data_IF_784838053091
#
_entry.id   IF_784838053091
#
_cell.length_a   1.000
_cell.length_b   1.000
_cell.length_c   1.000
_cell.angle_alpha   90.00
_cell.angle_beta   90.00
_cell.angle_gamma   90.00
#
_symmetry.space_group_name_H-M   'P 1'
#
loop_
_entity.id
_entity.type
_entity.pdbx_description
1 polymer ?
#
# COMPACT_ATOMS: atom_id res chain seq x y z
N UNK A 1 13.41 -42.79 0.51
CA UNK A 1 12.32 -42.13 -0.37
C UNK A 1 12.93 -41.02 -1.68
N UNK A 2 13.34 -41.14 -2.62
CA UNK A 2 13.70 -40.40 -3.42
C UNK A 2 12.47 -39.39 -3.81
N UNK A 3 12.95 -38.15 -4.07
CA UNK A 3 12.56 -37.78 -5.86
C UNK A 3 12.60 -35.96 -5.87
N UNK A 4 13.63 -35.24 -6.37
CA UNK A 4 13.97 -34.10 -7.20
C UNK A 4 13.33 -32.97 -6.55
N UNK A 5 13.83 -31.74 -6.72
CA UNK A 5 14.90 -30.75 -7.77
C UNK A 5 13.93 -30.20 -8.54
N UNK A 6 14.42 -28.62 -9.00
CA UNK A 6 13.79 -28.15 -10.26
C UNK A 6 13.17 -26.79 -9.34
N UNK A 7 14.33 -26.05 -9.58
CA UNK A 7 14.94 -25.05 -10.56
C UNK A 7 14.54 -24.83 -11.65
N UNK A 8 14.13 -23.56 -12.24
CA UNK A 8 14.26 -22.67 -13.18
C UNK A 8 13.49 -23.17 -14.28
N UNK A 9 12.14 -22.16 -15.12
CA UNK A 9 11.77 -21.93 -16.15
C UNK A 9 11.74 -20.45 -16.39
N UNK A 10 12.44 -19.78 -17.02
CA UNK A 10 12.08 -18.88 -17.21
C UNK A 10 11.11 -18.66 -19.01
N UNK A 11 10.32 -17.80 -18.75
CA UNK A 11 9.45 -17.90 -20.39
C UNK A 11 8.91 -16.29 -20.61
N UNK A 12 10.17 -16.12 -21.04
CA UNK A 12 10.20 -14.50 -22.27
C UNK A 12 9.08 -15.23 -23.05
N UNK A 13 8.49 -14.08 -23.12
CA UNK A 13 7.28 -14.17 -24.76
C UNK A 13 7.73 -13.16 -25.39
N UNK A 14 8.79 -12.94 -25.98
CA UNK A 14 8.96 -12.43 -27.43
C UNK A 14 8.29 -12.84 -28.57
N UNK A 15 7.52 -12.06 -29.29
CA UNK A 15 6.27 -12.57 -30.25
C UNK A 15 6.51 -11.31 -30.90
N UNK A 16 7.65 -11.97 -32.31
CA UNK A 16 7.85 -10.83 -33.74
C UNK A 16 6.91 -10.93 -34.35
N UNK A 17 6.47 -10.56 -35.38
CA UNK A 17 5.75 -10.71 -36.64
C UNK A 17 5.88 -11.03 -37.43
N UNK A 18 5.01 -12.21 -38.53
CA UNK A 18 5.24 -12.37 -40.31
C UNK A 18 4.27 -11.08 -40.96
N UNK A 19 4.46 -10.48 -41.66
CA UNK A 19 4.05 -9.49 -42.64
C UNK A 19 2.95 -10.29 -43.63
N UNK A 20 1.97 -9.30 -43.55
CA UNK A 20 0.93 -9.29 -45.12
C UNK A 20 0.90 -7.95 -46.05
N UNK A 21 1.93 -8.67 -46.82
CA UNK A 21 1.73 -7.72 -48.15
C UNK A 21 0.51 -7.44 -48.96
N UNK A 22 -0.45 -6.27 -48.93
CA UNK A 22 -1.05 -6.10 -50.05
C UNK A 22 -0.53 -4.53 -50.47
N UNK A 23 0.44 -4.29 -51.62
CA UNK A 23 0.20 -2.91 -52.51
C UNK A 23 -1.14 -2.87 -53.06
N UNK A 24 -1.44 -1.26 -52.41
CA UNK A 24 -2.59 -0.47 -53.50
C UNK A 24 -1.69 0.66 -54.13
N UNK A 25 -2.17 0.34 -55.21
CA UNK A 25 -0.95 1.56 -56.23
C UNK A 25 -2.31 2.49 -56.33
N UNK A 26 -2.22 3.77 -56.35
CA UNK A 26 -2.79 5.31 -56.56
C UNK A 26 -3.55 6.06 -56.04
N UNK A 27 -3.02 6.36 -54.93
CA UNK A 27 -3.39 7.61 -54.70
C UNK A 27 -2.38 9.00 -54.61
N UNK A 28 -1.76 9.55 -55.58
CA UNK A 28 -1.10 11.40 -55.36
C UNK A 28 -1.26 12.07 -54.00
N UNK A 29 -0.35 12.50 -53.26
CA UNK A 29 -0.39 13.09 -52.50
C UNK A 29 -1.09 14.68 -52.54
N UNK A 30 -1.84 15.19 -52.53
CA UNK A 30 -2.60 16.56 -52.60
C UNK A 30 -1.06 17.71 -51.80
N UNK A 31 -0.28 18.39 -52.09
CA UNK A 31 0.43 19.27 -51.38
C UNK A 31 -0.04 20.09 -50.45
N UNK A 32 0.31 20.42 -49.46
CA UNK A 32 -0.42 21.79 -48.96
C UNK A 32 -1.15 21.55 -47.06
N UNK A 33 -0.15 22.17 -46.31
CA UNK A 33 -1.28 22.73 -44.73
C UNK A 33 -1.68 21.83 -43.91
N UNK A 34 -0.92 21.65 -43.05
CA UNK A 34 -0.69 22.82 -41.91
C UNK A 34 0.28 21.95 -40.91
N UNK A 35 1.35 23.04 -40.88
CA UNK A 35 2.07 22.59 -39.56
C UNK A 35 1.69 23.10 -38.36
N UNK A 36 0.58 21.70 -37.68
CA UNK A 36 0.14 21.87 -36.45
C UNK A 36 0.91 21.54 -35.50
N UNK A 37 1.81 22.37 -35.23
CA UNK A 37 2.63 22.56 -33.64
C UNK A 37 1.44 22.18 -32.50
N UNK A 38 1.34 20.78 -32.33
CA UNK A 38 0.87 20.48 -31.16
C UNK A 38 1.89 21.26 -29.73
N UNK A 39 0.30 22.04 -29.18
CA UNK A 39 0.95 22.50 -27.81
C UNK A 39 1.71 21.40 -26.98
N UNK A 40 3.13 21.28 -26.36
CA UNK A 40 2.96 20.68 -25.30
C UNK A 40 2.55 21.71 -24.18
N UNK A 41 1.51 20.71 -23.18
CA UNK A 41 1.41 21.23 -22.12
C UNK A 41 1.49 20.06 -21.33
N UNK A 42 2.73 20.55 -20.49
CA UNK A 42 2.72 19.51 -18.81
C UNK A 42 3.44 18.30 -19.04
N UNK A 43 4.85 17.80 -18.52
CA UNK A 43 5.16 17.06 -17.52
C UNK A 43 3.99 15.94 -16.96
N UNK A 44 4.36 15.19 -17.19
CA UNK A 44 3.13 13.90 -16.72
C UNK A 44 4.43 14.16 -15.37
N UNK A 45 4.31 14.53 -14.21
CA UNK A 45 4.37 14.44 -12.73
C UNK A 45 4.89 12.72 -12.82
N UNK A 46 5.93 11.74 -12.88
CA UNK A 46 5.85 10.56 -12.56
C UNK A 46 4.71 11.18 -10.98
N UNK A 47 3.93 9.98 -11.30
CA UNK A 47 3.08 9.62 -10.28
C UNK A 47 4.26 9.25 -8.71
N UNK A 48 4.09 10.61 -7.69
CA UNK A 48 5.36 10.14 -6.84
C UNK A 48 4.83 8.43 -6.05
N UNK A 49 6.32 7.65 -6.85
CA UNK A 49 5.61 6.42 -6.15
C UNK A 49 5.64 6.47 -4.78
N UNK A 50 4.96 5.94 -3.87
CA UNK A 50 5.44 6.12 -2.86
C UNK A 50 6.11 5.43 -2.22
N UNK A 51 7.20 6.28 -1.36
CA UNK A 51 8.12 5.88 -0.42
C UNK A 51 7.12 5.11 0.13
N UNK A 52 8.16 3.61 0.30
CA UNK A 52 7.91 2.66 1.47
C UNK A 52 7.24 2.72 3.06
N UNK A 53 7.96 3.60 3.70
CA UNK A 53 7.56 4.50 4.56
C UNK A 53 6.07 4.72 4.80
N UNK A 54 5.23 5.31 3.77
CA UNK A 54 4.41 6.27 3.42
C UNK A 54 3.06 5.67 3.22
N UNK A 55 3.37 3.97 2.63
CA UNK A 55 2.72 2.99 2.11
C UNK A 55 2.60 2.46 3.76
N UNK A 56 3.29 2.28 4.44
CA UNK A 56 3.37 1.40 5.33
C UNK A 56 2.77 1.77 6.85
N UNK A 57 2.91 3.32 6.64
CA UNK A 57 2.05 4.61 7.84
C UNK A 57 0.63 4.04 7.02
N UNK A 58 0.25 4.39 5.94
CA UNK A 58 -0.78 4.17 5.55
C UNK A 58 -1.96 2.76 6.11
N UNK A 59 -0.93 1.45 5.79
CA UNK A 59 -1.54 0.83 6.47
C UNK A 59 -1.17 0.60 7.93
N UNK A 60 -0.74 1.09 8.65
CA UNK A 60 -0.73 1.05 10.12
C UNK A 60 -1.79 1.96 10.36
N UNK A 61 -2.20 3.29 9.61
CA UNK A 61 -3.38 3.96 10.30
C UNK A 61 -4.48 2.81 9.96
N UNK A 62 -4.59 2.06 8.43
CA UNK A 62 -6.00 1.50 8.11
C UNK A 62 -6.05 0.40 9.60
N UNK A 63 -5.50 -0.32 9.64
CA UNK A 63 -4.84 -1.51 11.02
C UNK A 63 -5.34 -0.82 12.21
N UNK A 64 -4.91 0.79 12.94
CA UNK A 64 -5.46 1.28 14.17
C UNK A 64 -7.10 1.81 13.90
N UNK A 65 -7.41 1.90 12.46
CA UNK A 65 -8.76 2.14 12.72
C UNK A 65 -9.36 0.78 12.87
N UNK A 66 -9.00 -0.20 12.16
CA UNK A 66 -9.93 -1.51 12.27
C UNK A 66 -9.88 -2.14 13.58
N UNK A 67 -8.79 -1.93 14.86
CA UNK A 67 -8.78 -2.00 15.56
C UNK A 67 -9.81 -1.35 16.62
N UNK A 68 -10.08 0.00 16.65
CA UNK A 68 -10.54 1.36 17.21
C UNK A 68 -12.11 0.38 17.08
N UNK A 69 -12.26 0.28 15.85
CA UNK A 69 -13.91 -0.40 15.09
C UNK A 69 -14.53 -1.60 15.70
N UNK A 70 -13.17 -2.37 16.14
CA UNK A 70 -13.43 -3.93 16.80
C UNK A 70 -13.29 -3.25 18.66
N UNK A 71 -12.93 -2.49 18.73
CA UNK A 71 -12.97 -2.01 20.64
C UNK A 71 -14.16 -1.69 20.50
N UNK A 72 -14.71 -0.54 19.51
CA UNK A 72 -15.94 -0.22 20.09
C UNK A 72 -17.17 -0.90 20.09
N UNK A 73 -16.92 -2.22 18.91
CA UNK A 73 -18.04 -3.18 19.17
C UNK A 73 -18.17 -4.51 20.59
N UNK A 74 -16.86 -4.51 21.10
CA UNK A 74 -16.68 -4.99 22.42
C UNK A 74 -17.41 -4.34 23.29
N UNK A 75 -18.45 -5.75 23.99
CA UNK A 75 -18.89 -5.56 25.10
C UNK A 75 -18.18 -4.90 26.60
N UNK A 76 -18.43 -3.88 27.16
CA UNK A 76 -17.90 -3.42 28.40
C UNK A 76 -17.42 -4.15 29.37
N UNK A 77 -17.76 -5.39 29.30
CA UNK A 77 -17.06 -6.57 29.74
C UNK A 77 -16.56 -7.58 29.16
N UNK A 78 -15.61 -7.55 28.61
CA UNK A 78 -14.99 -8.38 27.24
C UNK A 78 -14.46 -9.81 28.54
N UNK A 79 -14.90 -11.15 27.60
CA UNK A 79 -14.11 -12.13 28.05
C UNK A 79 -12.42 -11.97 27.80
N UNK A 80 -12.11 -13.19 28.85
CA UNK A 80 -10.20 -13.07 28.79
C UNK A 80 -9.62 -13.07 27.75
N UNK A 81 -10.56 -13.63 26.89
CA UNK A 81 -9.89 -14.29 25.53
C UNK A 81 -9.89 -13.23 24.76
N UNK A 82 -11.00 -12.36 24.56
CA UNK A 82 -11.30 -11.51 23.77
C UNK A 82 -10.31 -10.18 23.99
N UNK A 83 -10.44 -9.98 25.36
CA UNK A 83 -9.75 -8.69 26.25
C UNK A 83 -8.15 -8.92 25.83
N UNK A 84 -7.35 -10.71 26.10
CA UNK A 84 -6.02 -10.30 25.76
C UNK A 84 -6.08 -10.56 24.33
N UNK A 85 -7.02 -10.79 23.38
CA UNK A 85 -6.89 -10.74 21.43
C UNK A 85 -6.24 -9.32 21.25
N UNK A 86 -6.96 -8.20 22.09
CA UNK A 86 -7.28 -6.93 21.45
C UNK A 86 -5.84 -6.01 21.87
N UNK A 87 -5.65 -6.76 23.24
CA UNK A 87 -4.41 -6.26 23.76
C UNK A 87 -3.18 -6.54 23.04
N UNK A 88 -3.39 -8.27 22.42
CA UNK A 88 -2.20 -8.59 21.60
C UNK A 88 -2.11 -7.93 20.34
N UNK A 89 -3.08 -7.39 20.03
CA UNK A 89 -3.45 -6.94 18.59
C UNK A 89 -2.78 -4.64 18.68
N UNK A 90 -3.20 -5.00 19.63
CA UNK A 90 -2.61 -3.26 19.83
C UNK A 90 -1.15 -3.44 20.55
N UNK A 91 -0.27 -3.90 21.05
CA UNK A 91 0.63 -4.49 21.19
C UNK A 91 1.80 -4.73 20.00
N UNK A 92 0.87 -5.26 19.12
CA UNK A 92 1.79 -5.70 17.63
C UNK A 92 1.80 -4.25 16.41
N UNK A 93 0.56 -3.71 16.79
CA UNK A 93 0.38 -2.38 16.02
C UNK A 93 1.44 -1.35 16.33
N UNK A 94 1.29 -1.05 18.07
CA UNK A 94 2.74 -0.14 18.90
C UNK A 94 3.70 -0.77 18.55
N UNK A 95 4.25 -2.31 18.17
CA UNK A 95 5.50 -2.62 17.67
C UNK A 95 6.24 -2.47 16.13
N UNK A 96 4.84 -2.14 15.75
CA UNK A 96 5.14 -2.05 14.08
C UNK A 96 5.33 -0.34 13.88
N UNK A 97 4.68 0.30 14.97
CA UNK A 97 4.68 1.65 14.63
C UNK A 97 6.28 2.30 15.02
N UNK A 98 6.57 2.01 16.07
CA UNK A 98 8.10 2.13 16.82
C UNK A 98 8.88 1.54 15.34
N UNK A 99 9.33 0.38 15.44
CA UNK A 99 9.96 -0.21 14.23
C UNK A 99 9.81 0.92 12.85
N UNK A 100 8.37 1.33 12.39
CA UNK A 100 8.25 2.58 11.47
C UNK A 100 8.98 3.74 11.86
N UNK A 101 9.08 4.20 12.97
CA UNK A 101 9.44 5.41 13.08
C UNK A 101 11.45 5.33 13.10
N UNK A 102 11.71 4.36 13.69
CA UNK A 102 13.16 4.26 13.40
C UNK A 102 13.33 4.61 11.55
N UNK A 103 12.57 4.32 11.04
CA UNK A 103 12.83 3.82 9.55
C UNK A 103 11.95 5.16 8.60
N UNK A 104 11.55 5.72 9.40
CA UNK A 104 10.44 7.12 8.82
C UNK A 104 11.33 8.22 8.38
N UNK A 105 11.09 9.03 7.57
CA UNK A 105 11.29 10.27 7.11
C UNK A 105 10.56 11.18 7.88
N UNK A 106 11.05 12.60 8.44
CA UNK A 106 10.88 13.65 9.25
C UNK A 106 9.51 13.90 8.94
N UNK A 107 9.14 14.10 8.06
CA UNK A 107 8.12 14.61 7.81
C UNK A 107 7.03 13.62 7.84
N UNK A 108 7.01 12.47 8.02
CA UNK A 108 6.18 11.68 9.13
C UNK A 108 6.11 11.26 10.11
N UNK A 109 7.23 11.68 10.95
CA UNK A 109 7.17 11.73 12.10
C UNK A 109 6.19 12.02 13.69
N UNK A 110 5.53 13.36 12.76
CA UNK A 110 4.55 13.98 13.20
C UNK A 110 3.21 13.13 13.54
N UNK A 111 3.54 12.48 12.46
CA UNK A 111 1.73 11.79 11.88
C UNK A 111 2.01 10.18 12.85
N UNK A 112 3.16 9.67 12.67
CA UNK A 112 3.57 8.81 13.74
C UNK A 112 3.34 8.81 15.06
N UNK A 113 3.76 10.00 15.96
CA UNK A 113 3.33 10.42 16.78
C UNK A 113 1.58 10.49 17.68
N UNK A 114 1.11 11.43 16.53
CA UNK A 114 -0.42 11.29 16.63
C UNK A 114 -0.71 9.62 16.88
N UNK A 115 -0.28 8.91 15.72
CA UNK A 115 -0.45 7.48 15.76
C UNK A 115 -0.21 6.92 17.34
N UNK A 116 0.90 6.89 17.53
CA UNK A 116 1.22 6.42 18.62
C UNK A 116 0.66 6.69 20.26
N UNK A 117 0.25 8.11 20.09
CA UNK A 117 -0.89 8.61 21.08
C UNK A 117 -1.92 7.92 21.01
N UNK A 118 -2.79 8.24 19.89
CA UNK A 118 -3.84 7.34 20.00
C UNK A 118 -4.11 5.99 20.21
N UNK A 119 -3.37 5.52 19.95
CA UNK A 119 -3.00 3.65 20.57
C UNK A 119 -2.66 3.82 21.74
N UNK A 120 -2.13 5.07 22.36
CA UNK A 120 -2.07 4.60 23.98
C UNK A 120 -3.19 4.81 25.09
N UNK A 121 -4.20 5.68 23.96
CA UNK A 121 -5.51 5.98 24.64
C UNK A 121 -6.60 5.12 24.29
N UNK A 122 -6.36 4.36 23.15
CA UNK A 122 -6.67 2.97 23.01
C UNK A 122 -6.75 1.52 24.04
N UNK A 123 -5.45 1.33 24.37
CA UNK A 123 -5.12 0.95 25.51
C UNK A 123 -5.57 1.39 26.89
N UNK A 124 -5.74 2.95 27.45
CA UNK A 124 -6.26 2.91 28.36
C UNK A 124 -7.29 2.31 28.76
N UNK A 125 -8.36 2.94 27.33
CA UNK A 125 -10.08 1.91 27.13
C UNK A 125 -9.97 0.57 27.07
N UNK A 126 -9.50 -0.23 26.74
CA UNK A 126 -8.81 -1.54 26.98
C UNK A 126 -8.75 -1.86 28.33
N UNK A 127 -7.72 -1.44 29.33
CA UNK A 127 -7.32 -2.09 30.32
C UNK A 127 -8.12 -1.20 31.45
N UNK A 128 -9.33 -0.37 31.02
CA UNK A 128 -10.51 -0.27 32.06
C UNK A 128 -11.38 -1.24 32.15
N UNK A 129 -11.23 -1.58 30.78
CA UNK A 129 -12.33 -2.80 30.02
C UNK A 129 -11.80 -4.12 30.78
N UNK A 130 -10.85 -4.10 32.18
CA UNK A 130 -10.21 -5.40 32.06
C UNK A 130 -11.49 -6.34 32.54
N UNK A 131 -11.71 -7.79 32.14
CA UNK A 131 -12.27 -8.71 33.33
C UNK A 131 -11.73 -8.84 34.66
N UNK A 132 -12.60 -8.88 35.40
CA UNK A 132 -12.32 -8.92 36.79
C UNK A 132 -12.01 -10.63 37.47
#
# INVERSE_FOLDING_TARGET
MRVRLGVLLLVASAAACPGQRRPDPRLRPPRGTELRVAPRPSERRPASTPTVPAADLAELRRRSEALRARVADVPAEPSPAQWQDLMNALDRLQSDAFSLQERAPEEEADALYELLESLELLRAELVDRQPR
#
